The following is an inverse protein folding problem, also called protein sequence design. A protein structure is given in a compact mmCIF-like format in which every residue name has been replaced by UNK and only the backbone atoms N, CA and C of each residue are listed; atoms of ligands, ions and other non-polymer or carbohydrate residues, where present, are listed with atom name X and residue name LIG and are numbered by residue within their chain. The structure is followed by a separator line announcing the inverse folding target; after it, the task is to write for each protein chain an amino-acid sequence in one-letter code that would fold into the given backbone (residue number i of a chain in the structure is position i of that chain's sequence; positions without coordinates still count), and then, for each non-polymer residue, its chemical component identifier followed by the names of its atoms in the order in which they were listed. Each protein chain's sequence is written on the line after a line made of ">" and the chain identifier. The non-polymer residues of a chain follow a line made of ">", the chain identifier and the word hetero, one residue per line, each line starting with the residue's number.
data_IF_227631507367
#
_entry.id   IF_227631507367
#
_cell.length_a   1.000
_cell.length_b   1.000
_cell.length_c   1.000
_cell.angle_alpha   90.00
_cell.angle_beta   90.00
_cell.angle_gamma   90.00
#
_symmetry.space_group_name_H-M   'P 1'
#
loop_
_entity.id
_entity.type
_entity.pdbx_description
1 polymer ?
#
# COMPACT_ATOMS: atom_id res chain seq x y z
N UNK A 1 -7.58 11.59 22.76
CA UNK A 1 -6.65 11.45 21.89
C UNK A 1 -7.05 10.43 20.77
N UNK A 2 -7.49 10.51 20.10
CA UNK A 2 -7.76 9.52 18.79
C UNK A 2 -7.15 8.80 18.44
N UNK A 3 -7.22 7.31 19.31
CA UNK A 3 -5.77 6.28 18.60
C UNK A 3 -6.33 5.98 17.10
N UNK A 4 -5.69 6.79 16.30
CA UNK A 4 -6.19 5.99 15.03
C UNK A 4 -5.12 5.45 14.20
N UNK A 5 -5.13 4.24 14.91
CA UNK A 5 -4.11 2.93 14.23
C UNK A 5 -3.55 3.00 12.98
N UNK A 6 -3.17 2.53 11.91
CA UNK A 6 -2.81 2.43 10.76
C UNK A 6 -3.42 1.25 10.31
N UNK A 7 -3.27 0.28 11.25
CA UNK A 7 -4.84 -0.86 10.89
C UNK A 7 -6.14 -0.34 10.23
N UNK A 8 -6.81 0.86 11.29
CA UNK A 8 -8.02 1.30 11.15
C UNK A 8 -7.94 2.35 10.00
N UNK A 9 -6.91 2.71 9.54
CA UNK A 9 -6.78 3.76 7.82
C UNK A 9 -6.98 2.90 6.93
N UNK A 10 -5.96 1.90 7.22
CA UNK A 10 -6.33 0.43 6.16
C UNK A 10 -7.22 -0.19 5.99
N UNK A 11 -8.17 -0.19 6.54
CA UNK A 11 -9.34 -1.15 6.67
C UNK A 11 -10.55 0.03 5.65
N UNK A 12 -10.72 1.38 6.10
CA UNK A 12 -11.33 2.90 5.21
C UNK A 12 -11.15 2.53 3.54
N UNK A 13 -9.21 1.75 3.20
CA UNK A 13 -9.69 1.77 1.95
C UNK A 13 -10.09 1.00 0.97
N UNK A 14 -10.36 1.16 -0.07
CA UNK A 14 -11.34 0.10 -1.30
C UNK A 14 -10.61 -1.19 -1.26
N UNK A 15 -10.96 -2.71 -1.72
CA UNK A 15 -10.76 -3.69 -2.14
C UNK A 15 -8.93 -3.63 -3.05
N UNK A 16 -9.31 -2.47 -3.77
CA UNK A 16 -7.78 -2.15 -4.91
C UNK A 16 -7.17 -1.89 -3.87
N UNK A 17 -6.99 -0.59 -3.13
CA UNK A 17 -6.19 0.26 -2.53
C UNK A 17 -5.35 -0.65 -1.30
N UNK A 18 -6.03 -1.83 -0.76
CA UNK A 18 -5.43 -2.78 0.15
C UNK A 18 -4.35 -4.05 -0.77
N UNK A 19 -5.58 -4.34 -1.73
CA UNK A 19 -4.02 -5.00 -2.29
C UNK A 19 -2.81 -4.47 -2.80
N UNK A 20 -3.40 -2.86 -3.38
CA UNK A 20 -1.74 -2.09 -3.95
C UNK A 20 -0.80 -2.22 -2.44
N UNK A 21 -1.32 -1.83 -1.31
CA UNK A 21 -0.56 -1.79 -0.56
C UNK A 21 -0.21 -2.62 0.50
N UNK A 22 -0.51 -3.75 -0.24
CA UNK A 22 -0.02 -5.60 -0.29
C UNK A 22 1.11 -5.49 -0.63
N UNK A 23 0.88 -5.52 -2.31
CA UNK A 23 2.16 -5.44 -3.42
C UNK A 23 3.20 -4.42 -3.14
N UNK A 24 2.42 -3.08 -2.27
CA UNK A 24 3.56 -1.90 -2.12
C UNK A 24 4.82 -2.65 -0.50
N UNK A 25 4.05 -3.15 0.16
CA UNK A 25 4.90 -3.80 1.07
C UNK A 25 5.52 -4.96 0.76
N UNK A 26 5.68 -5.40 -0.19
CA UNK A 26 6.29 -6.70 -0.74
C UNK A 26 7.46 -5.91 -2.00
N UNK A 27 7.43 -5.11 -2.24
CA UNK A 27 8.54 -4.07 -3.45
C UNK A 27 9.21 -3.71 -2.22
N UNK A 28 8.72 -3.01 -1.19
CA UNK A 28 9.79 -2.23 -0.59
C UNK A 28 10.59 -3.29 0.71
N UNK A 29 9.66 -4.73 0.68
CA UNK A 29 10.75 -5.52 1.46
C UNK A 29 11.83 -6.35 0.26
N UNK A 30 11.93 -6.60 -1.19
CA UNK A 30 12.16 -7.10 -2.09
C UNK A 30 13.50 -5.82 -2.69
N UNK A 31 13.08 -4.91 -2.37
CA UNK A 31 14.17 -3.21 -2.46
C UNK A 31 15.90 -3.28 -0.88
N UNK A 32 15.38 -4.10 -0.39
CA UNK A 32 15.99 -3.98 1.05
C UNK A 32 15.60 -2.84 1.50
N UNK A 33 14.25 -2.27 1.93
CA UNK A 33 13.74 -1.12 2.24
C UNK A 33 13.22 -1.10 4.02
N UNK A 34 13.23 -0.70 4.90
CA UNK A 34 12.46 -0.72 5.93
C UNK A 34 11.25 -0.10 6.14
N UNK A 35 10.33 1.06 5.05
CA UNK A 35 9.69 1.42 5.63
C UNK A 35 8.98 1.70 4.04
N UNK A 36 7.79 1.65 3.66
CA UNK A 36 6.84 2.02 3.14
C UNK A 36 6.00 2.82 2.52
N UNK A 37 6.92 3.66 1.42
CA UNK A 37 6.94 4.90 1.28
C UNK A 37 5.67 5.11 0.20
N UNK A 38 5.22 6.14 0.28
CA UNK A 38 3.84 6.72 -0.85
C UNK A 38 3.90 6.59 -2.36
N UNK A 39 5.81 6.58 -2.77
CA UNK A 39 5.57 5.84 -3.99
C UNK A 39 5.45 4.71 -4.41
N UNK A 40 6.05 3.75 -3.39
CA UNK A 40 5.72 2.22 -3.95
C UNK A 40 4.21 1.52 -3.72
N UNK A 41 3.33 2.79 -3.32
CA UNK A 41 2.05 2.40 -3.11
C UNK A 41 1.26 2.97 -4.56
N UNK A 42 1.65 3.97 -5.17
CA UNK A 42 1.46 4.75 -6.42
C UNK A 42 1.77 4.22 -7.21
N UNK A 43 3.09 3.40 -7.28
CA UNK A 43 3.44 2.61 -8.57
C UNK A 43 2.27 0.95 -8.51
N UNK A 44 2.23 0.50 -7.37
CA UNK A 44 1.49 -0.60 -7.54
C UNK A 44 -0.25 -0.16 -8.02
N UNK A 45 -0.46 0.52 -7.29
CA UNK A 45 -2.18 1.05 -7.93
C UNK A 45 -2.00 1.30 -9.37
N UNK A 46 -0.99 2.42 -10.16
CA UNK A 46 -0.75 2.27 -11.40
C UNK A 46 -0.64 1.00 -12.08
N UNK A 47 -0.02 -0.28 -11.84
CA UNK A 47 0.55 -1.32 -12.09
C UNK A 47 -0.92 -2.40 -12.15
N UNK A 48 -1.53 -2.16 -11.09
CA UNK A 48 -2.92 -2.78 -11.15
C UNK A 48 -4.08 -2.69 -12.24
N UNK A 49 -3.95 -0.97 -12.07
CA UNK A 49 -4.90 -0.27 -12.93
C UNK A 49 -4.33 -0.63 -14.52
N UNK A 50 -3.09 -1.24 -15.09
CA UNK A 50 -2.33 -1.56 -16.44
C UNK A 50 -3.19 -2.64 -17.13
N UNK A 51 -3.68 -3.48 -16.01
CA UNK A 51 -3.94 -5.06 -16.20
C UNK A 51 -5.14 -5.04 -16.55
N UNK A 52 -6.49 -4.27 -16.95
CA UNK A 52 -7.53 -3.57 -17.32
C UNK A 52 -7.36 -3.19 -18.89
#
# INVERSE_FOLDING_TARGET
>A
MSTMSLKHLVNKLNQNGKKALEGAAGLCHSRSQFMVEIEHWLLQLVEKNKMI
#
